data_IF_585709813681
#
_entry.id   IF_585709813681
#
_cell.length_a   1.000
_cell.length_b   1.000
_cell.length_c   1.000
_cell.angle_alpha   90.00
_cell.angle_beta   90.00
_cell.angle_gamma   90.00
#
_symmetry.space_group_name_H-M   'P 1'
#
loop_
_entity.id
_entity.type
_entity.pdbx_description
1 polymer ?
#
# COMPACT_ATOMS: atom_id res chain seq x y z
N UNK A 1 19.19 -16.19 16.01
CA UNK A 1 17.82 -15.55 15.70
C UNK A 1 17.69 -14.74 17.26
N UNK A 2 17.69 -13.33 17.29
CA UNK A 2 16.44 -12.67 18.58
C UNK A 2 15.34 -12.25 17.99
N UNK A 3 14.61 -12.89 18.70
CA UNK A 3 13.33 -12.72 18.53
C UNK A 3 12.83 -11.47 19.71
N UNK A 4 12.32 -10.48 19.34
CA UNK A 4 11.74 -9.27 19.72
C UNK A 4 10.07 -10.28 20.38
N UNK A 5 9.88 -10.42 21.93
CA UNK A 5 9.45 -10.62 23.14
C UNK A 5 8.39 -9.55 23.20
N UNK A 6 7.19 -10.03 23.10
CA UNK A 6 5.69 -8.87 23.00
C UNK A 6 5.46 -9.56 24.46
N UNK A 7 4.41 -8.93 25.04
CA UNK A 7 3.42 -9.02 26.09
C UNK A 7 2.18 -8.23 26.00
N UNK A 8 1.03 -8.64 25.47
CA UNK A 8 -0.29 -7.75 25.70
C UNK A 8 -0.39 -7.54 27.07
N UNK A 9 -0.66 -6.09 27.23
CA UNK A 9 -0.66 -5.01 28.74
C UNK A 9 -1.92 -4.70 28.73
N UNK A 10 -3.22 -4.79 27.48
CA UNK A 10 -4.25 -4.40 27.60
C UNK A 10 -4.90 -4.39 26.37
N UNK A 11 -6.22 -4.11 25.93
CA UNK A 11 -7.09 -4.05 24.81
C UNK A 11 -7.68 -3.37 24.96
N UNK A 12 -8.25 -2.56 23.63
CA UNK A 12 -9.53 -1.74 23.92
C UNK A 12 -10.15 -1.66 22.25
N UNK A 13 -11.57 -1.61 22.28
CA UNK A 13 -12.38 -2.02 21.01
C UNK A 13 -12.65 -0.46 20.93
N UNK A 14 -13.15 0.40 19.82
CA UNK A 14 -13.16 1.64 19.66
C UNK A 14 -15.25 1.51 19.71
N UNK A 15 -15.47 2.55 19.89
CA UNK A 15 -17.10 2.88 20.29
C UNK A 15 -17.80 3.37 19.27
N UNK A 16 -18.74 3.42 18.50
CA UNK A 16 -19.80 3.71 17.59
C UNK A 16 -19.25 4.97 16.92
N UNK A 17 -18.62 6.17 17.41
CA UNK A 17 -17.92 6.88 16.89
C UNK A 17 -16.61 6.85 16.34
N UNK A 18 -15.91 5.80 16.83
CA UNK A 18 -14.48 5.46 16.27
C UNK A 18 -13.23 5.52 17.79
N UNK A 19 -14.21 6.19 18.71
CA UNK A 19 -13.24 6.46 19.77
C UNK A 19 -13.07 5.36 20.14
N UNK A 20 -11.88 4.84 21.25
CA UNK A 20 -11.34 4.58 21.68
C UNK A 20 -9.96 5.12 23.19
N UNK A 21 -10.09 4.12 24.52
CA UNK A 21 -9.41 4.49 25.41
C UNK A 21 -8.67 3.65 26.11
N UNK A 22 -8.01 3.71 26.35
CA UNK A 22 -7.09 2.20 26.66
C UNK A 22 -6.48 3.13 28.48
N UNK A 23 -6.80 1.94 29.31
CA UNK A 23 -5.86 2.54 30.72
C UNK A 23 -5.16 1.25 31.48
N UNK A 24 -3.89 0.65 31.65
CA UNK A 24 -3.33 -0.12 32.41
C UNK A 24 -2.03 0.61 33.32
N UNK A 25 -2.22 -0.57 34.17
CA UNK A 25 -1.21 0.05 35.20
C UNK A 25 0.13 -0.90 34.67
N UNK A 26 0.97 -1.09 33.74
CA UNK A 26 2.59 -1.53 33.40
C UNK A 26 3.25 -0.48 34.10
N UNK A 27 4.52 -1.13 34.15
CA UNK A 27 5.72 -0.25 34.25
C UNK A 27 7.07 -1.09 33.50
N UNK A 28 7.89 -0.27 32.33
CA UNK A 28 8.77 -1.03 31.82
C UNK A 28 9.97 -0.91 32.61
N UNK A 29 10.66 -2.14 32.37
CA UNK A 29 11.98 -2.29 32.84
C UNK A 29 12.56 -1.88 32.00
N UNK A 30 13.92 -1.55 32.16
CA UNK A 30 14.80 -1.14 31.09
C UNK A 30 15.14 -1.56 29.60
N UNK A 31 15.36 -0.76 28.90
CA UNK A 31 15.16 -1.18 27.43
C UNK A 31 13.94 -1.99 27.15
N UNK A 32 12.66 -1.63 27.63
CA UNK A 32 11.25 -2.08 27.05
C UNK A 32 11.15 -0.95 26.57
N UNK A 33 9.73 -0.85 25.60
CA UNK A 33 9.10 0.36 25.10
C UNK A 33 7.86 -0.33 24.72
N UNK A 34 6.89 0.35 25.19
CA UNK A 34 5.36 -0.05 24.65
C UNK A 34 5.13 0.32 23.07
N UNK A 35 4.52 -0.65 22.44
CA UNK A 35 3.78 -0.93 21.57
C UNK A 35 2.45 -0.55 20.99
N UNK A 36 1.57 -0.11 20.20
CA UNK A 36 0.39 -1.05 19.84
C UNK A 36 0.23 -2.11 18.62
N UNK A 37 -0.61 -2.40 18.32
CA UNK A 37 -0.78 -3.85 16.91
C UNK A 37 -2.93 -3.12 17.38
N UNK A 38 -2.80 -3.10 16.24
CA UNK A 38 -4.49 -2.87 15.75
C UNK A 38 -4.92 -3.43 14.72
N UNK A 39 -6.40 -3.95 15.07
CA UNK A 39 -7.11 -4.94 14.34
C UNK A 39 -8.31 -4.84 13.62
N UNK A 40 -8.70 -3.97 12.72
CA UNK A 40 -9.93 -3.72 12.02
C UNK A 40 -10.81 -5.20 11.60
N UNK A 41 -11.87 -5.56 12.27
CA UNK A 41 -12.62 -6.16 11.99
C UNK A 41 -13.58 -6.08 11.12
N UNK A 42 -13.91 -6.70 10.03
CA UNK A 42 -14.83 -6.52 8.83
C UNK A 42 -13.58 -6.04 7.78
N UNK A 43 -14.52 -5.81 6.63
CA UNK A 43 -13.76 -5.57 5.28
C UNK A 43 -12.43 -4.39 5.30
N UNK A 44 -11.56 -4.22 4.69
CA UNK A 44 -10.24 -4.31 4.75
C UNK A 44 -10.17 -2.98 4.65
N UNK A 45 -9.99 -2.30 5.90
CA UNK A 45 -10.32 -0.79 6.14
C UNK A 45 -8.60 -0.58 6.49
N UNK A 46 -7.68 0.40 5.61
CA UNK A 46 -6.04 0.66 5.90
C UNK A 46 -6.21 1.48 6.98
N UNK A 47 -5.35 1.33 8.40
CA UNK A 47 -4.87 2.46 8.94
C UNK A 47 -3.40 3.53 8.53
N UNK A 48 -3.72 4.82 8.85
CA UNK A 48 -3.09 5.91 7.90
C UNK A 48 -2.52 6.84 9.59
N UNK A 49 -1.67 6.54 10.32
CA UNK A 49 -1.07 7.44 11.58
C UNK A 49 -0.22 8.79 10.60
N UNK A 50 -1.12 10.05 11.25
CA UNK A 50 -1.01 11.25 10.67
C UNK A 50 0.35 11.37 12.18
N UNK A 51 0.86 10.73 12.57
CA UNK A 51 2.12 11.17 13.32
C UNK A 51 3.03 9.86 13.52
N UNK A 52 4.32 9.51 13.72
CA UNK A 52 5.06 8.69 14.66
C UNK A 52 4.42 8.33 16.01
N UNK A 53 4.13 6.55 16.54
CA UNK A 53 3.81 6.45 17.55
C UNK A 53 5.02 6.69 18.25
N UNK A 54 4.86 6.96 19.67
CA UNK A 54 5.71 7.20 20.60
C UNK A 54 4.76 7.12 21.83
N UNK A 55 4.80 6.14 22.83
CA UNK A 55 4.11 6.27 24.38
C UNK A 55 4.35 6.86 24.99
N UNK A 56 4.55 7.78 25.68
CA UNK A 56 5.12 8.70 26.61
C UNK A 56 4.78 7.57 27.95
N UNK A 57 5.69 6.89 29.08
CA UNK A 57 4.86 6.21 29.92
C UNK A 57 4.60 7.34 31.31
N UNK A 58 2.84 6.88 31.85
CA UNK A 58 2.79 7.71 33.19
C UNK A 58 1.92 9.34 32.77
N UNK A 59 1.61 8.97 31.02
CA UNK A 59 1.54 10.37 30.46
C UNK A 59 -0.25 9.62 29.81
N UNK A 60 -1.31 10.73 29.47
CA UNK A 60 -2.24 10.76 28.39
C UNK A 60 -1.62 10.48 27.24
N UNK A 61 -1.51 9.77 26.47
CA UNK A 61 -1.50 10.05 25.00
C UNK A 61 -2.32 9.59 24.11
N UNK A 62 -2.30 10.38 23.51
CA UNK A 62 -3.45 10.91 22.33
C UNK A 62 -3.02 10.38 21.05
N UNK A 63 -3.68 9.72 20.17
CA UNK A 63 -2.96 9.24 18.81
C UNK A 63 -4.37 9.05 17.85
N UNK A 64 -4.16 10.00 16.68
CA UNK A 64 -5.09 10.47 15.70
C UNK A 64 -4.84 9.31 14.75
N UNK A 65 -5.71 8.65 14.12
CA UNK A 65 -5.44 7.39 13.29
C UNK A 65 -6.79 8.18 12.03
N UNK A 66 -6.47 7.72 11.11
CA UNK A 66 -7.55 8.15 9.85
C UNK A 66 -7.40 6.09 9.33
N UNK A 67 -8.58 6.43 9.03
CA UNK A 67 -8.57 4.81 8.39
C UNK A 67 -9.60 5.05 6.73
N UNK A 68 -9.32 4.38 5.83
CA UNK A 68 -9.89 4.62 4.89
C UNK A 68 -10.12 2.97 4.02
N UNK A 69 -10.89 2.87 3.37
CA UNK A 69 -11.17 1.73 2.72
C UNK A 69 -10.53 1.99 1.02
N UNK A 70 -9.85 0.91 0.48
CA UNK A 70 -9.48 0.62 -0.34
C UNK A 70 -10.52 0.67 -1.69
N UNK A 71 -9.55 0.83 -2.27
CA UNK A 71 -10.93 1.19 -4.27
C UNK A 71 -10.03 0.15 -4.88
N UNK A 72 -10.71 0.04 -6.02
CA UNK A 72 -10.45 -0.85 -7.03
C UNK A 72 -9.92 -0.20 -8.03
N UNK A 73 -9.06 -0.40 -8.70
CA UNK A 73 -8.44 0.31 -10.03
C UNK A 73 -8.63 -0.96 -11.24
N UNK A 74 -9.54 -0.84 -11.93
CA UNK A 74 -9.38 -1.35 -13.34
C UNK A 74 -9.04 -0.85 -14.16
N UNK A 75 -7.93 -1.96 -14.95
CA UNK A 75 -7.12 -1.33 -15.62
C UNK A 75 -7.23 -2.11 -16.98
N UNK A 76 -7.94 -1.83 -17.80
CA UNK A 76 -7.81 -2.66 -19.08
C UNK A 76 -6.53 -2.00 -20.26
N UNK A 77 -5.83 -3.27 -20.17
CA UNK A 77 -4.38 -2.85 -20.82
C UNK A 77 -4.19 -3.44 -21.80
N UNK A 78 -4.04 -2.85 -22.82
CA UNK A 78 -3.93 -3.78 -24.30
C UNK A 78 -2.05 -3.03 -24.34
N UNK A 79 -1.24 -4.60 -24.41
CA UNK A 79 0.02 -4.46 -24.02
C UNK A 79 0.49 -5.38 -26.28
N UNK A 80 1.46 -4.25 -26.21
CA UNK A 80 2.36 -4.96 -27.91
C UNK A 80 3.68 -4.61 -27.50
N UNK A 81 4.21 -6.00 -28.34
CA UNK A 81 5.77 -5.72 -28.92
C UNK A 81 5.99 -6.02 -27.12
N UNK A 82 5.81 -6.71 -26.26
CA UNK A 82 6.37 -7.34 -24.94
C UNK A 82 7.61 -8.28 -25.04
N UNK A 83 8.89 -8.23 -25.55
CA UNK A 83 9.83 -8.98 -26.05
C UNK A 83 10.43 -9.40 -25.27
N UNK A 84 10.43 -8.44 -24.02
CA UNK A 84 11.59 -8.87 -22.56
C UNK A 84 10.74 -8.87 -21.69
N UNK A 85 9.49 -9.91 -21.64
CA UNK A 85 8.93 -10.17 -20.31
C UNK A 85 9.78 -10.59 -19.29
N UNK A 86 9.25 -10.58 -17.72
CA UNK A 86 7.48 -9.68 -17.62
C UNK A 86 7.50 -8.53 -18.12
N UNK A 87 6.70 -7.75 -18.56
CA UNK A 87 6.13 -6.35 -18.30
C UNK A 87 5.46 -6.39 -17.00
N UNK A 88 5.82 -5.42 -15.79
CA UNK A 88 5.60 -5.23 -14.75
C UNK A 88 4.20 -3.48 -14.59
N UNK A 89 3.64 -3.96 -13.85
CA UNK A 89 2.26 -3.27 -13.48
C UNK A 89 1.80 -3.22 -11.84
N UNK A 90 2.24 -1.70 -11.44
CA UNK A 90 1.86 -1.60 -9.85
C UNK A 90 1.02 -0.13 -9.94
N UNK A 91 0.20 0.18 -9.11
CA UNK A 91 0.28 1.69 -8.57
C UNK A 91 1.12 2.19 -7.30
N UNK A 92 1.82 3.13 -7.28
CA UNK A 92 2.19 3.85 -6.59
C UNK A 92 1.45 5.20 -5.37
N UNK A 93 1.17 4.79 -3.98
CA UNK A 93 0.61 5.71 -3.22
C UNK A 93 1.28 6.92 -2.58
N UNK A 94 1.14 8.11 -2.89
CA UNK A 94 1.94 9.50 -2.21
C UNK A 94 3.33 9.00 -3.15
N UNK A 95 3.66 10.35 -2.57
CA UNK A 95 5.35 10.69 -2.71
C UNK A 95 6.28 10.08 -2.18
N UNK A 96 5.76 9.09 -1.04
CA UNK A 96 6.64 7.93 -0.62
C UNK A 96 6.85 6.63 -0.51
N UNK A 97 6.65 6.73 -2.54
CA UNK A 97 6.65 5.09 -3.30
C UNK A 97 6.02 4.02 -2.50
N UNK A 98 5.10 4.45 -1.35
CA UNK A 98 4.42 3.46 -0.78
C UNK A 98 3.66 2.49 -1.76
N UNK A 99 2.90 1.23 -2.02
CA UNK A 99 2.36 0.68 -3.24
C UNK A 99 1.74 -0.68 -2.52
N UNK A 100 0.21 -0.61 -2.25
CA UNK A 100 -0.50 -1.84 -2.39
C UNK A 100 0.83 -3.24 -2.67
N UNK A 101 0.81 -3.90 -1.66
CA UNK A 101 1.64 -5.07 -2.63
C UNK A 101 1.46 -6.34 -4.12
N UNK A 102 0.14 -5.25 -4.77
CA UNK A 102 0.14 -5.87 -5.79
C UNK A 102 0.89 -5.45 -6.96
N UNK A 103 2.04 -6.25 -7.41
CA UNK A 103 2.53 -6.10 -8.92
C UNK A 103 1.79 -7.25 -9.63
N UNK A 104 1.23 -6.99 -10.81
CA UNK A 104 0.97 -7.67 -11.73
C UNK A 104 1.98 -7.89 -12.86
N UNK A 105 1.76 -8.98 -13.60
CA UNK A 105 2.65 -9.21 -14.50
C UNK A 105 2.27 -10.06 -15.89
N UNK A 106 3.18 -9.44 -16.74
CA UNK A 106 2.60 -9.54 -17.88
C UNK A 106 3.72 -10.30 -18.90
N UNK A 107 3.25 -11.65 -19.41
CA UNK A 107 4.37 -12.34 -19.60
C UNK A 107 4.09 -12.56 -21.26
N UNK A 108 2.91 -12.11 -21.84
CA UNK A 108 2.44 -12.39 -23.31
C UNK A 108 3.08 -11.11 -24.24
N UNK A 109 3.40 -11.08 -25.26
CA UNK A 109 4.10 -10.16 -26.30
C UNK A 109 3.06 -9.57 -26.47
N UNK A 110 1.90 -9.80 -26.70
CA UNK A 110 0.61 -9.03 -27.16
C UNK A 110 -0.40 -9.31 -26.50
N UNK A 111 -1.37 -8.52 -25.72
CA UNK A 111 -2.36 -9.10 -25.06
C UNK A 111 -3.11 -8.05 -24.79
N UNK A 112 -4.72 -7.99 -24.46
CA UNK A 112 -5.73 -7.18 -23.92
C UNK A 112 -6.49 -7.73 -23.11
N UNK A 113 -5.76 -7.45 -21.80
CA UNK A 113 -6.36 -7.93 -20.55
C UNK A 113 -7.00 -6.57 -19.21
N UNK A 114 -8.19 -7.11 -18.61
CA UNK A 114 -8.55 -6.17 -17.37
C UNK A 114 -7.67 -7.12 -16.18
N UNK A 115 -7.09 -5.86 -15.20
CA UNK A 115 -5.86 -6.01 -14.18
C UNK A 115 -6.85 -5.12 -12.74
N UNK A 116 -6.62 -6.09 -12.15
CA UNK A 116 -7.56 -4.95 -10.63
C UNK A 116 -5.69 -5.02 -9.80
N UNK A 117 -5.94 -3.53 -9.52
CA UNK A 117 -5.10 -2.87 -8.35
C UNK A 117 -5.77 -2.54 -7.38
N UNK A 118 -5.32 -2.22 -6.20
CA UNK A 118 -6.14 -1.87 -5.31
C UNK A 118 -5.38 0.13 -4.84
N UNK A 119 -6.05 0.57 -4.16
CA UNK A 119 -5.53 2.24 -4.32
C UNK A 119 -6.13 2.91 -3.48
N UNK A 120 -5.62 3.87 -2.25
CA UNK A 120 -6.59 4.99 -1.88
C UNK A 120 -7.28 5.89 -2.88
N UNK A 121 -8.54 6.05 -1.70
CA UNK A 121 -9.48 6.83 -2.72
C UNK A 121 -8.68 8.31 -2.43
N UNK A 122 -9.45 9.26 -3.27
CA UNK A 122 -9.56 10.26 -3.69
C UNK A 122 -7.94 10.99 -3.34
N UNK A 123 -6.79 10.24 -4.09
CA UNK A 123 -5.57 10.42 -4.03
C UNK A 123 -4.78 10.51 -5.15
N UNK A 124 -3.65 11.42 -5.33
CA UNK A 124 -2.79 11.30 -6.17
C UNK A 124 -2.13 10.26 -6.55
N UNK A 125 -1.94 8.98 -7.59
CA UNK A 125 -1.28 7.79 -7.59
C UNK A 125 -0.17 8.01 -8.74
N UNK A 126 -0.02 7.04 -9.03
CA UNK A 126 1.39 6.83 -10.17
C UNK A 126 0.72 5.81 -10.64
N UNK A 127 0.50 5.23 -11.74
CA UNK A 127 0.38 3.81 -12.30
C UNK A 127 1.54 3.82 -13.31
N UNK A 128 2.32 2.79 -13.24
CA UNK A 128 3.77 2.71 -13.29
C UNK A 128 3.79 0.97 -14.19
N UNK A 129 4.29 1.16 -15.78
CA UNK A 129 4.92 -0.61 -16.33
C UNK A 129 5.52 0.03 -16.51
N UNK A 130 6.19 -1.16 -16.19
CA UNK A 130 8.55 -1.43 -16.21
C UNK A 130 8.56 -2.72 -16.53
N UNK A 131 9.66 -2.89 -17.52
CA UNK A 131 10.43 -4.03 -17.66
C UNK A 131 11.59 -3.97 -17.76
N UNK A 132 12.41 -4.65 -17.46
CA UNK A 132 14.15 -5.12 -17.47
C UNK A 132 14.88 -5.93 -18.76
N UNK A 133 15.44 -4.95 -19.43
CA UNK A 133 16.20 -6.16 -20.09
C UNK A 133 17.95 -5.65 -19.56
N UNK A 134 18.53 -6.96 -20.53
CA UNK A 134 20.22 -7.25 -20.37
C UNK A 134 20.74 -8.27 -19.59
N UNK A 135 21.97 -8.03 -18.70
CA UNK A 135 21.86 -9.61 -18.21
C UNK A 135 22.50 -8.95 -16.53
N UNK A 136 22.50 -9.63 -15.67
CA UNK A 136 22.77 -9.56 -14.69
C UNK A 136 24.42 -9.45 -14.37
N UNK A 137 25.28 -8.06 -14.12
CA UNK A 137 24.54 -7.38 -13.04
C UNK A 137 24.08 -6.14 -13.83
N UNK A 138 24.24 -5.96 -15.30
CA UNK A 138 23.93 -4.98 -16.16
C UNK A 138 22.44 -4.76 -17.45
N UNK A 139 21.60 -4.54 -15.71
CA UNK A 139 19.92 -5.05 -16.18
C UNK A 139 19.80 -3.04 -16.32
N UNK A 140 18.86 -3.00 -17.93
CA UNK A 140 18.36 -1.38 -17.99
C UNK A 140 16.97 -1.82 -17.69
N UNK A 141 16.37 -0.85 -17.11
CA UNK A 141 15.27 -0.56 -16.67
C UNK A 141 14.56 0.27 -17.48
N UNK A 142 13.45 -0.25 -18.08
CA UNK A 142 12.22 0.59 -18.95
C UNK A 142 11.05 1.10 -18.19
N UNK A 143 11.14 2.02 -18.15
CA UNK A 143 9.82 2.27 -17.75
C UNK A 143 8.77 3.72 -17.91
N UNK A 144 7.50 3.61 -17.94
CA UNK A 144 6.64 4.71 -18.44
C UNK A 144 5.40 5.13 -17.23
N UNK A 145 5.08 6.16 -17.00
CA UNK A 145 4.75 6.50 -15.87
C UNK A 145 3.27 7.38 -16.32
N UNK A 146 1.89 6.71 -15.48
CA UNK A 146 0.70 8.15 -15.24
C UNK A 146 0.53 8.15 -14.54
N UNK A 147 0.30 9.36 -14.26
CA UNK A 147 -0.38 10.55 -13.36
C UNK A 147 -2.09 10.17 -13.43
N UNK A 148 -2.83 10.14 -12.41
CA UNK A 148 -3.76 9.91 -11.91
C UNK A 148 -4.73 10.06 -10.58
N UNK A 149 -5.71 10.82 -10.37
CA UNK A 149 -6.06 11.10 -9.09
C UNK A 149 -7.38 10.19 -9.10
N UNK A 150 -7.46 9.48 -7.89
CA UNK A 150 -8.57 8.63 -7.61
C UNK A 150 -9.66 9.16 -7.59
N UNK A 151 -10.96 8.55 -7.41
CA UNK A 151 -12.31 9.19 -7.01
C UNK A 151 -12.08 8.64 -5.76
N UNK A 152 -13.80 8.80 -4.65
CA UNK A 152 -14.28 8.36 -4.05
C UNK A 152 -14.97 6.97 -4.50
N UNK A 153 -15.05 6.82 -5.65
CA UNK A 153 -16.28 5.69 -6.35
C UNK A 153 -15.61 4.49 -5.74
N UNK A 154 -16.10 3.35 -5.31
CA UNK A 154 -15.51 1.95 -5.22
C UNK A 154 -14.46 0.95 -6.01
N UNK A 155 -14.96 1.38 -7.58
CA UNK A 155 -14.46 1.01 -8.75
C UNK A 155 -13.79 2.68 -9.50
N UNK A 156 -12.46 2.55 -10.12
CA UNK A 156 -12.34 3.47 -11.01
C UNK A 156 -11.64 2.39 -12.30
N UNK A 157 -11.96 3.31 -13.41
CA UNK A 157 -11.58 2.12 -14.82
C UNK A 157 -10.60 3.34 -15.54
N UNK A 158 -10.24 2.69 -15.75
CA UNK A 158 -8.79 3.40 -16.81
C UNK A 158 -8.35 2.03 -18.04
N UNK A 159 -8.04 2.63 -19.34
CA UNK A 159 -7.77 2.43 -20.12
C UNK A 159 -6.21 2.63 -20.66
N UNK A 160 -5.60 2.18 -20.95
CA UNK A 160 -3.96 1.68 -21.61
C UNK A 160 -4.02 1.31 -22.12
N UNK A 161 -2.75 1.41 -23.58
CA UNK A 161 -2.06 1.24 -24.40
C UNK A 161 -0.62 1.12 -24.33
N UNK A 162 0.18 -0.34 -23.97
CA UNK A 162 1.45 0.29 -23.89
C UNK A 162 1.94 -0.62 -24.59
N UNK A 163 2.88 -0.04 -25.69
CA UNK A 163 4.10 -0.52 -26.61
C UNK A 163 5.25 -0.79 -25.93
N UNK A 164 5.85 -1.61 -25.70
CA UNK A 164 6.94 -1.90 -24.99
C UNK A 164 8.51 -1.60 -26.13
N UNK A 165 8.05 -1.68 -27.17
CA UNK A 165 9.24 -1.18 -28.07
C UNK A 165 9.43 0.44 -28.27
N UNK A 166 8.28 1.14 -27.41
CA UNK A 166 8.34 2.94 -27.31
C UNK A 166 8.91 3.50 -25.86
N UNK A 167 9.56 2.93 -25.16
CA UNK A 167 9.97 3.18 -23.64
C UNK A 167 11.55 3.52 -23.68
#
# INVERSE_FOLDING_TARGET
>A
MCGSRSQEVATAYTDENGDYSITFNYKLQEGERYTFSEQYYGFPYYPEYLNTIDIAPGKTNTININAWKPIELKLNVTVLNNVNPPLMIRNEIDASNTSFLNTENIYDENISKTYTLRSKPDTDIKIIFWYYTGTNPFLTLHKKTYLYHTTLEDVNTLDYTIDCSTF
#
